data_IF_162299622171
#
_entry.id   IF_162299622171
#
_cell.length_a   1.000
_cell.length_b   1.000
_cell.length_c   1.000
_cell.angle_alpha   90.00
_cell.angle_beta   90.00
_cell.angle_gamma   90.00
#
_symmetry.space_group_name_H-M   'P 1'
#
loop_
_entity.id
_entity.type
_entity.pdbx_description
1 polymer ?
#
# COMPACT_ATOMS: atom_id res chain seq x y z
N UNK A 1 -41.52 8.53 19.79
CA UNK A 1 -39.97 8.18 19.69
C UNK A 1 -39.27 7.10 19.23
N UNK A 2 -38.92 7.30 17.95
CA UNK A 2 -38.84 6.07 17.00
C UNK A 2 -36.99 6.09 16.67
N UNK A 3 -36.46 5.52 16.69
CA UNK A 3 -35.11 5.05 16.66
C UNK A 3 -34.87 5.48 15.05
N UNK A 4 -34.22 6.65 14.71
CA UNK A 4 -34.20 7.69 13.16
C UNK A 4 -32.56 6.57 13.44
N UNK A 5 -33.02 5.61 12.03
CA UNK A 5 -31.91 4.74 11.65
C UNK A 5 -30.95 6.07 10.82
N UNK A 6 -29.17 5.59 11.41
CA UNK A 6 -28.35 6.64 10.71
C UNK A 6 -28.71 6.46 9.05
N UNK A 7 -29.01 7.99 8.32
CA UNK A 7 -29.29 7.46 6.57
C UNK A 7 -28.22 6.82 6.27
N UNK A 8 -28.42 6.43 5.33
CA UNK A 8 -26.91 5.69 4.58
C UNK A 8 -27.10 6.37 3.16
N UNK A 9 -25.54 6.55 2.59
CA UNK A 9 -25.80 7.30 1.99
C UNK A 9 -25.61 6.37 0.70
N UNK A 10 -26.58 6.89 -0.62
CA UNK A 10 -26.26 5.81 -1.75
C UNK A 10 -26.62 3.97 -1.47
N UNK A 11 -26.11 3.51 -2.32
CA UNK A 11 -26.31 1.85 -2.59
C UNK A 11 -25.17 1.32 -2.06
N UNK A 12 -25.09 0.21 -1.49
CA UNK A 12 -23.81 -0.54 -1.66
C UNK A 12 -23.86 -2.25 -1.46
N UNK A 13 -23.33 -2.73 -2.66
CA UNK A 13 -23.83 -3.98 -2.80
C UNK A 13 -22.65 -5.05 -3.47
N UNK A 14 -22.40 -6.02 -3.11
CA UNK A 14 -21.77 -7.01 -3.86
C UNK A 14 -21.71 -6.82 -5.72
N UNK A 15 -20.64 -7.42 -5.97
CA UNK A 15 -20.46 -7.36 -7.47
C UNK A 15 -20.64 -8.23 -8.04
N UNK A 16 -20.35 -9.28 -7.40
CA UNK A 16 -20.32 -10.90 -7.84
C UNK A 16 -20.31 -11.46 -6.82
N UNK A 17 -20.47 -13.14 -6.39
CA UNK A 17 -21.20 -14.01 -5.51
C UNK A 17 -19.67 -14.24 -4.96
N UNK A 18 -18.81 -14.15 -4.93
CA UNK A 18 -17.14 -13.87 -4.25
C UNK A 18 -17.51 -13.19 -3.16
N UNK A 19 -18.17 -12.27 -2.57
CA UNK A 19 -18.30 -12.11 -1.30
C UNK A 19 -16.67 -10.92 -1.14
N UNK A 20 -16.15 -10.69 -2.43
CA UNK A 20 -14.69 -9.68 -2.35
C UNK A 20 -15.39 -8.31 -2.65
N UNK A 21 -16.12 -8.34 -3.74
CA UNK A 21 -16.12 -6.91 -4.42
C UNK A 21 -17.42 -6.33 -4.52
N UNK A 22 -17.37 -4.99 -4.05
CA UNK A 22 -18.57 -4.29 -3.39
C UNK A 22 -18.19 -3.08 -4.58
N UNK A 23 -19.41 -2.48 -5.00
CA UNK A 23 -19.69 -0.94 -5.63
C UNK A 23 -20.64 -0.60 -4.46
N UNK A 24 -20.11 0.82 -4.23
CA UNK A 24 -20.76 1.54 -3.80
C UNK A 24 -21.07 3.14 -4.53
N UNK A 25 -22.46 3.07 -4.63
CA UNK A 25 -22.62 4.20 -5.76
C UNK A 25 -23.48 5.29 -4.91
N UNK A 26 -22.72 6.19 -5.09
CA UNK A 26 -23.59 7.86 -4.42
C UNK A 26 -23.39 8.76 -5.32
N UNK A 27 -25.29 8.99 -5.23
CA UNK A 27 -25.70 10.10 -6.47
C UNK A 27 -25.87 11.30 -5.64
N UNK A 28 -25.21 12.08 -6.22
CA UNK A 28 -25.42 14.23 -6.05
C UNK A 28 -24.43 14.33 -5.05
N UNK A 29 -23.27 13.77 -5.15
CA UNK A 29 -22.32 13.52 -3.58
C UNK A 29 -21.78 15.14 -4.08
N UNK A 30 -21.36 15.85 -4.62
CA UNK A 30 -21.28 17.20 -4.62
C UNK A 30 -22.45 18.37 -3.43
N UNK A 31 -23.42 17.52 -3.17
CA UNK A 31 -24.46 18.45 -2.42
C UNK A 31 -24.42 17.87 -0.59
N UNK A 32 -23.51 16.96 -0.65
CA UNK A 32 -23.16 16.87 0.74
C UNK A 32 -22.04 17.92 1.30
N UNK A 33 -22.35 18.46 2.70
CA UNK A 33 -21.71 19.58 3.22
C UNK A 33 -20.38 18.96 3.49
N UNK A 34 -19.37 20.01 3.91
CA UNK A 34 -18.16 19.50 4.86
C UNK A 34 -18.42 19.61 5.94
N UNK A 35 -17.55 18.76 6.85
CA UNK A 35 -17.64 18.00 8.31
C UNK A 35 -18.80 16.79 8.42
N UNK A 36 -19.21 16.07 7.21
CA UNK A 36 -20.08 15.20 8.18
C UNK A 36 -19.20 13.90 7.36
N UNK A 37 -19.96 12.53 7.69
CA UNK A 37 -19.41 11.30 7.59
C UNK A 37 -20.73 10.46 6.44
N UNK A 38 -21.06 10.09 5.68
CA UNK A 38 -21.19 9.24 4.78
C UNK A 38 -21.36 7.90 5.16
N UNK A 39 -22.31 7.39 5.50
CA UNK A 39 -21.83 6.02 5.59
C UNK A 39 -22.59 5.10 4.54
N UNK A 40 -21.94 3.91 4.25
CA UNK A 40 -22.98 2.79 2.95
C UNK A 40 -23.68 1.56 3.87
N UNK A 41 -24.60 1.04 3.30
CA UNK A 41 -25.19 -0.03 3.78
C UNK A 41 -24.23 -0.98 4.34
N UNK A 42 -25.02 -1.81 5.68
CA UNK A 42 -24.02 -2.62 5.87
C UNK A 42 -24.46 -4.18 5.06
N UNK A 43 -23.12 -4.57 4.30
CA UNK A 43 -22.89 -5.99 3.86
C UNK A 43 -22.21 -7.24 4.04
N UNK A 44 -22.92 -7.83 3.88
CA UNK A 44 -21.46 -9.43 4.10
C UNK A 44 -20.66 -9.91 3.14
N UNK A 45 -19.40 -10.11 3.84
CA UNK A 45 -17.95 -10.14 3.14
C UNK A 45 -17.98 -12.27 3.14
N UNK A 46 -17.01 -12.56 2.37
CA UNK A 46 -16.44 -13.72 1.98
C UNK A 46 -16.36 -14.35 4.06
N UNK A 47 -15.95 -13.76 4.52
CA UNK A 47 -15.42 -14.47 6.02
C UNK A 47 -16.77 -14.50 6.51
N UNK A 48 -18.26 -14.46 5.90
CA UNK A 48 -19.82 -13.91 6.54
C UNK A 48 -19.59 -12.98 7.47
N UNK A 49 -19.09 -11.81 7.79
CA UNK A 49 -18.84 -10.57 8.61
C UNK A 49 -19.14 -9.44 7.76
N UNK A 50 -20.05 -8.98 8.85
CA UNK A 50 -21.01 -7.56 8.25
C UNK A 50 -19.76 -6.17 8.13
N UNK A 51 -20.06 -5.68 7.01
CA UNK A 51 -18.88 -4.24 7.25
C UNK A 51 -19.71 -3.34 6.36
N UNK A 52 -19.39 -2.21 6.46
CA UNK A 52 -19.45 -0.86 5.74
C UNK A 52 -18.47 -0.38 5.25
N UNK A 53 -18.77 0.10 4.37
CA UNK A 53 -17.73 1.83 4.60
C UNK A 53 -18.31 2.95 4.96
N UNK A 54 -17.85 4.09 5.21
CA UNK A 54 -17.40 5.52 5.32
C UNK A 54 -16.81 6.34 4.55
N UNK A 55 -17.62 7.45 4.06
CA UNK A 55 -16.36 8.67 3.86
C UNK A 55 -16.38 10.07 4.85
N UNK A 56 -15.24 10.64 5.24
CA UNK A 56 -15.51 11.68 5.97
C UNK A 56 -15.06 12.53 5.27
N UNK A 57 -16.02 13.50 5.22
CA UNK A 57 -15.76 14.94 4.45
C UNK A 57 -15.28 15.95 5.48
N UNK A 58 -13.82 16.01 5.94
CA UNK A 58 -13.42 17.26 6.73
C UNK A 58 -13.88 18.35 6.40
N UNK A 59 -13.45 19.45 7.60
CA UNK A 59 -13.90 21.17 7.33
C UNK A 59 -12.96 21.41 6.71
N UNK A 60 -11.81 21.06 6.04
CA UNK A 60 -10.84 21.64 5.74
C UNK A 60 -11.08 21.00 4.26
N UNK A 61 -11.78 20.25 4.11
CA UNK A 61 -12.34 19.31 1.99
C UNK A 61 -11.29 18.30 1.96
N UNK A 62 -10.83 17.56 3.09
CA UNK A 62 -10.28 16.96 3.19
C UNK A 62 -11.00 15.23 3.20
N UNK A 63 -11.10 14.38 1.85
CA UNK A 63 -11.70 13.07 1.95
C UNK A 63 -11.15 11.97 2.20
N UNK A 64 -11.74 11.90 3.34
CA UNK A 64 -10.90 10.17 4.13
C UNK A 64 -12.15 9.15 3.30
N UNK A 65 -11.27 7.53 3.31
CA UNK A 65 -12.44 6.33 3.48
C UNK A 65 -11.82 5.25 4.25
N UNK A 66 -12.91 5.37 4.65
CA UNK A 66 -12.65 4.27 5.74
C UNK A 66 -13.49 3.22 5.48
N UNK A 67 -13.38 1.62 5.78
CA UNK A 67 -13.98 0.64 6.72
C UNK A 67 -14.44 0.04 7.86
N UNK A 68 -14.89 -0.03 8.05
CA UNK A 68 -15.77 -0.59 9.33
C UNK A 68 -16.11 -2.22 9.26
N UNK A 69 -15.20 -2.67 10.20
CA UNK A 69 -15.00 -4.40 10.22
C UNK A 69 -15.70 -5.15 10.88
N UNK A 70 -16.89 -5.38 11.37
CA UNK A 70 -17.65 -5.66 12.52
C UNK A 70 -16.80 -7.15 13.09
N UNK A 71 -15.94 -7.62 12.98
CA UNK A 71 -15.01 -8.87 13.37
C UNK A 71 -13.42 -8.77 13.28
N UNK A 72 -12.27 -8.34 13.98
CA UNK A 72 -11.03 -7.80 13.60
C UNK A 72 -10.76 -9.78 13.60
N UNK A 73 -9.60 -9.53 12.87
CA UNK A 73 -8.98 -8.84 11.85
C UNK A 73 -9.47 -8.37 10.61
N UNK A 74 -9.72 -6.77 10.14
CA UNK A 74 -9.87 -6.47 8.61
C UNK A 74 -8.91 -7.47 7.87
N UNK A 75 -9.39 -8.11 6.83
CA UNK A 75 -8.69 -8.49 5.67
C UNK A 75 -7.93 -7.47 4.67
N UNK A 76 -6.91 -7.78 4.47
CA UNK A 76 -6.34 -6.77 2.97
C UNK A 76 -7.48 -6.39 2.03
N UNK A 77 -7.34 -5.16 1.68
CA UNK A 77 -8.21 -4.48 0.78
C UNK A 77 -7.52 -3.61 0.18
N UNK A 78 -8.32 -3.32 -1.44
CA UNK A 78 -7.54 -2.21 -1.95
C UNK A 78 -9.26 -1.29 -2.25
N UNK A 79 -9.44 -0.20 -2.77
CA UNK A 79 -10.20 0.80 -3.66
C UNK A 79 -9.95 1.52 -4.69
N UNK A 80 -11.08 2.18 -5.00
CA UNK A 80 -10.71 2.93 -6.28
C UNK A 80 -11.91 3.67 -6.60
N UNK A 81 -12.19 4.98 -7.15
CA UNK A 81 -13.18 5.84 -7.15
C UNK A 81 -13.46 6.22 -8.81
N UNK A 82 -14.60 5.90 -9.75
CA UNK A 82 -14.59 5.98 -10.69
C UNK A 82 -15.99 7.57 -10.53
N UNK A 83 -15.80 8.06 -11.75
CA UNK A 83 -16.94 8.37 -11.91
C UNK A 83 -18.46 7.69 -13.17
N UNK A 84 -19.38 8.49 -13.43
CA UNK A 84 -20.24 8.19 -14.56
C UNK A 84 -19.76 7.55 -15.88
N UNK A 85 -17.98 8.18 -16.41
CA UNK A 85 -17.65 7.92 -17.17
C UNK A 85 -16.81 7.00 -17.22
N UNK A 86 -16.69 6.34 -16.05
CA UNK A 86 -15.64 5.16 -16.10
C UNK A 86 -14.52 5.66 -15.51
N UNK A 87 -14.13 6.94 -15.76
CA UNK A 87 -12.54 7.47 -15.28
C UNK A 87 -12.28 7.14 -13.79
N UNK A 88 -10.86 6.81 -14.09
CA UNK A 88 -10.66 6.35 -12.25
C UNK A 88 -9.86 7.57 -11.70
N UNK A 89 -10.31 7.86 -10.70
CA UNK A 89 -9.28 8.60 -9.41
C UNK A 89 -8.68 7.86 -8.35
N UNK A 90 -7.87 8.24 -7.65
CA UNK A 90 -7.47 7.65 -6.08
C UNK A 90 -7.48 6.14 -6.30
N UNK A 91 -6.83 5.33 -6.68
CA UNK A 91 -6.41 4.25 -6.09
C UNK A 91 -5.52 3.70 -4.95
N UNK A 92 -6.01 3.08 -3.52
CA UNK A 92 -5.03 2.68 -2.35
C UNK A 92 -5.35 1.24 -2.02
N UNK A 93 -4.30 0.84 -1.72
CA UNK A 93 -4.46 -0.25 -0.62
C UNK A 93 -3.94 -0.14 0.55
N UNK A 94 -4.50 -1.20 1.47
CA UNK A 94 -4.28 -0.74 2.63
C UNK A 94 -2.84 -1.74 2.96
N UNK A 95 -2.43 -1.33 3.36
CA UNK A 95 -0.47 -2.59 3.56
C UNK A 95 -0.60 -2.40 5.13
N UNK A 96 -0.86 -1.60 5.56
CA UNK A 96 -0.64 -1.84 7.12
C UNK A 96 -2.13 -1.99 8.11
N UNK A 97 -2.93 -2.85 8.55
CA UNK A 97 -3.74 -3.22 9.11
C UNK A 97 -3.93 -3.56 10.51
N UNK A 98 -3.89 -2.64 11.56
CA UNK A 98 -3.48 -3.07 12.79
C UNK A 98 -4.82 -4.64 13.33
N UNK A 99 -4.15 -5.32 14.05
CA UNK A 99 -4.65 -6.93 14.17
C UNK A 99 -6.31 -6.37 14.99
N UNK A 100 -6.30 -5.77 15.98
CA UNK A 100 -7.18 -5.45 16.56
C UNK A 100 -7.85 -4.26 16.26
N UNK A 101 -8.10 -3.62 14.86
CA UNK A 101 -8.73 -2.54 14.75
C UNK A 101 -10.33 -3.22 13.63
N UNK A 102 -11.16 -2.04 14.58
CA UNK A 102 -12.57 -2.58 13.60
C UNK A 102 -12.38 -1.65 12.89
N UNK A 103 -11.88 -0.39 12.73
CA UNK A 103 -11.88 0.26 11.73
C UNK A 103 -10.32 0.74 11.33
N UNK A 104 -9.89 1.10 9.61
CA UNK A 104 -8.89 1.26 8.67
C UNK A 104 -9.47 1.95 7.63
N UNK A 105 -8.59 3.08 7.15
CA UNK A 105 -8.90 3.07 6.35
C UNK A 105 -7.84 4.31 5.94
N UNK A 106 -7.62 5.77 5.23
CA UNK A 106 -6.63 6.61 4.31
C UNK A 106 -7.48 7.84 4.51
N UNK A 107 -7.09 8.61 5.55
CA UNK A 107 -7.47 9.98 5.96
C UNK A 107 -7.74 11.12 5.34
N UNK A 108 -6.54 11.26 4.05
CA UNK A 108 -6.65 12.39 2.96
C UNK A 108 -6.69 11.75 1.42
N UNK A 109 -7.46 11.31 1.23
CA UNK A 109 -7.49 10.66 -0.27
C UNK A 109 -7.38 11.48 -1.92
N UNK A 110 -8.63 12.69 -1.12
CA UNK A 110 -8.32 13.66 -2.25
C UNK A 110 -8.58 14.82 -1.39
N UNK A 111 -8.93 15.74 -1.84
CA UNK A 111 -9.76 17.10 -1.76
C UNK A 111 -11.24 17.02 -2.25
N UNK A 112 -12.21 17.33 -1.56
CA UNK A 112 -13.43 17.36 -1.89
C UNK A 112 -13.43 18.40 -2.93
N UNK A 113 -12.98 19.63 -3.53
CA UNK A 113 -12.61 20.33 -4.60
C UNK A 113 -12.56 19.66 -6.17
N UNK A 114 -11.38 18.50 -5.62
CA UNK A 114 -10.81 17.47 -6.99
C UNK A 114 -11.73 16.45 -7.41
N UNK A 115 -12.61 16.13 -6.01
CA UNK A 115 -13.86 15.40 -5.95
C UNK A 115 -14.77 15.63 -6.76
N UNK A 116 -15.26 16.98 -6.02
CA UNK A 116 -16.27 17.37 -7.26
C UNK A 116 -16.33 17.87 -9.28
N UNK A 117 -15.03 18.30 -9.29
CA UNK A 117 -14.38 18.37 -10.47
C UNK A 117 -14.79 17.50 -11.34
N UNK A 118 -13.82 16.06 -10.39
CA UNK A 118 -13.54 14.79 -11.63
C UNK A 118 -15.56 14.40 -11.88
N UNK A 119 -16.32 14.80 -10.51
CA UNK A 119 -17.61 13.70 -11.13
C UNK A 119 -18.33 14.57 -11.92
N UNK A 120 -18.11 15.57 -11.76
CA UNK A 120 -18.96 16.53 -13.24
C UNK A 120 -20.38 16.77 -13.32
N UNK A 121 -20.63 16.81 -14.57
CA UNK A 121 -22.23 16.66 -14.50
C UNK A 121 -23.21 16.12 -13.80
N UNK A 122 -22.92 14.59 -13.99
CA UNK A 122 -23.50 13.67 -13.22
C UNK A 122 -23.31 12.96 -11.87
N UNK A 123 -22.41 14.12 -11.70
CA UNK A 123 -22.53 13.85 -9.71
C UNK A 123 -22.47 12.58 -8.98
N UNK A 124 -22.14 11.40 -9.88
CA UNK A 124 -22.44 10.53 -9.16
C UNK A 124 -21.12 9.81 -8.94
N UNK A 125 -20.52 9.32 -7.60
CA UNK A 125 -19.44 9.00 -7.24
C UNK A 125 -19.74 7.36 -6.96
N UNK A 126 -19.03 6.60 -7.70
CA UNK A 126 -19.05 5.27 -7.22
C UNK A 126 -17.18 5.11 -6.46
N UNK A 127 -17.25 4.18 -5.55
CA UNK A 127 -16.26 3.49 -4.90
C UNK A 127 -16.42 1.95 -4.91
N UNK A 128 -15.39 1.49 -5.72
CA UNK A 128 -15.11 0.22 -6.08
C UNK A 128 -14.36 -0.55 -5.27
N UNK A 129 -14.58 -0.70 -4.18
CA UNK A 129 -14.02 -1.68 -3.20
C UNK A 129 -13.65 -3.60 -3.05
N UNK A 130 -12.33 -3.74 -2.73
CA UNK A 130 -12.03 -5.41 -2.81
C UNK A 130 -11.38 -5.70 -1.62
N UNK A 131 -12.03 -7.18 -1.35
CA UNK A 131 -10.75 -7.35 -0.33
C UNK A 131 -9.65 -8.32 -0.93
N UNK A 132 -8.67 -8.37 -0.95
CA UNK A 132 -7.77 -8.63 -1.60
C UNK A 132 -7.64 -10.18 -1.16
N UNK A 133 -7.20 -10.66 -2.62
CA UNK A 133 -6.59 -12.69 -2.08
C UNK A 133 -5.35 -12.92 -2.41
N UNK A 134 -4.01 -11.90 -2.39
CA UNK A 134 -2.86 -11.94 -2.50
C UNK A 134 -2.34 -12.37 -1.37
N UNK A 135 -1.10 -13.06 -1.44
CA UNK A 135 -0.26 -13.75 -0.13
C UNK A 135 0.69 -13.36 -0.18
N UNK A 136 1.62 -13.32 0.95
CA UNK A 136 2.71 -12.48 1.47
C UNK A 136 3.52 -13.51 2.15
N UNK A 137 4.67 -14.63 2.08
CA UNK A 137 5.14 -15.37 3.14
C UNK A 137 6.82 -14.98 3.25
N UNK A 138 7.42 -14.70 4.48
CA UNK A 138 8.46 -14.19 4.76
C UNK A 138 9.45 -15.26 5.12
N UNK A 139 10.17 -15.43 4.65
CA UNK A 139 11.04 -16.50 5.15
C UNK A 139 13.00 -16.18 5.42
N UNK A 140 13.17 -16.55 6.84
CA UNK A 140 14.70 -16.06 6.82
C UNK A 140 15.42 -17.20 6.15
N UNK A 141 16.35 -16.90 5.18
CA UNK A 141 17.04 -17.84 4.72
C UNK A 141 18.91 -17.58 5.30
N UNK A 142 19.02 -18.67 5.83
CA UNK A 142 20.54 -18.51 6.48
C UNK A 142 20.31 -17.42 7.65
N UNK A 143 21.18 -17.41 8.54
CA UNK A 143 21.42 -15.52 9.09
C UNK A 143 21.32 -14.42 8.55
N UNK A 144 21.63 -14.25 7.10
CA UNK A 144 21.44 -12.79 6.52
C UNK A 144 20.61 -12.03 5.66
N UNK A 145 19.95 -14.03 4.77
CA UNK A 145 18.64 -13.10 3.73
C UNK A 145 17.54 -13.45 4.08
N UNK A 146 16.55 -12.49 3.60
CA UNK A 146 15.49 -12.80 3.74
C UNK A 146 14.56 -12.58 2.79
N UNK A 147 13.54 -13.90 1.92
CA UNK A 147 13.22 -14.30 1.41
C UNK A 147 11.51 -13.95 1.37
N UNK A 148 10.87 -13.15 0.56
CA UNK A 148 9.59 -12.61 0.23
C UNK A 148 8.89 -13.17 -1.02
N UNK A 149 7.91 -14.09 -0.82
CA UNK A 149 7.17 -14.91 -1.77
C UNK A 149 5.89 -13.82 -1.80
N UNK A 150 5.58 -13.34 -2.71
CA UNK A 150 4.39 -12.59 -2.96
C UNK A 150 3.76 -13.35 -4.09
N UNK A 151 2.32 -13.84 -3.31
CA UNK A 151 1.23 -14.80 -4.51
C UNK A 151 0.44 -13.70 -5.26
N UNK A 152 0.28 -13.42 -6.41
CA UNK A 152 -1.06 -12.41 -6.68
C UNK A 152 -2.48 -13.57 -7.59
N UNK A 153 -2.89 -14.22 -7.26
CA UNK A 153 -3.86 -15.13 -8.18
C UNK A 153 -5.36 -14.07 -9.43
N UNK A 154 -5.45 -14.99 -10.23
CA UNK A 154 -5.98 -14.05 -10.89
C UNK A 154 -5.70 -12.85 -11.48
N UNK A 155 -4.70 -12.64 -11.91
CA UNK A 155 -3.89 -11.39 -12.11
C UNK A 155 -4.67 -10.36 -13.29
N UNK A 156 -5.31 -10.90 -13.93
CA UNK A 156 -6.38 -10.51 -15.38
C UNK A 156 -7.64 -9.59 -14.68
N UNK A 157 -7.76 -10.03 -13.36
CA UNK A 157 -9.20 -9.85 -12.35
C UNK A 157 -9.02 -8.67 -11.81
N UNK A 158 -7.53 -8.03 -12.02
CA UNK A 158 -7.13 -7.15 -10.90
C UNK A 158 -6.91 -5.64 -11.12
N UNK A 159 -7.37 -4.59 -10.53
CA UNK A 159 -6.78 -3.31 -10.99
C UNK A 159 -5.39 -3.22 -10.72
N UNK A 160 -4.76 -2.90 -11.56
CA UNK A 160 -3.27 -3.03 -11.29
C UNK A 160 -2.66 -1.67 -11.27
N UNK A 161 -3.75 -0.87 -11.35
CA UNK A 161 -3.29 0.59 -11.26
C UNK A 161 -2.97 1.75 -9.96
N UNK A 162 -2.61 1.34 -8.97
CA UNK A 162 -1.03 0.30 -8.77
C UNK A 162 -2.08 -0.63 -7.88
N UNK A 163 -1.43 -1.68 -8.12
CA UNK A 163 -1.55 -2.74 -7.23
C UNK A 163 -0.17 -3.12 -5.80
N UNK A 164 -0.47 -3.12 -4.55
CA UNK A 164 1.04 -3.84 -3.57
C UNK A 164 0.39 -4.69 -2.64
N UNK A 165 1.53 -5.15 -2.50
CA UNK A 165 1.34 -6.09 -0.85
C UNK A 165 1.00 -5.36 0.15
N UNK A 166 0.47 -6.51 1.33
CA UNK A 166 0.69 -5.79 2.63
C UNK A 166 2.20 -5.61 3.04
N UNK A 167 2.66 -4.80 4.01
CA UNK A 167 3.82 -4.57 4.59
C UNK A 167 4.23 -5.43 5.52
N UNK A 168 5.73 -5.61 5.34
CA UNK A 168 6.64 -6.88 5.51
C UNK A 168 7.46 -6.44 6.32
N UNK A 169 8.34 -6.52 7.20
CA UNK A 169 9.74 -6.23 7.93
C UNK A 169 10.93 -7.09 7.21
N UNK A 170 11.63 -6.42 6.85
CA UNK A 170 13.34 -6.65 6.77
C UNK A 170 14.36 -5.77 7.77
N UNK A 171 14.08 -6.76 8.64
CA UNK A 171 14.97 -6.24 9.97
C UNK A 171 14.19 -5.23 10.69
N UNK A 172 14.83 -3.72 10.59
CA UNK A 172 13.56 -3.23 11.48
C UNK A 172 13.05 -1.82 10.26
N UNK A 173 13.15 -2.42 9.22
CA UNK A 173 12.50 -1.62 8.11
C UNK A 173 11.08 -2.17 7.51
N UNK A 174 10.57 -1.57 7.53
CA UNK A 174 9.00 -1.52 7.12
C UNK A 174 8.70 -1.52 5.30
N UNK A 175 8.74 -2.38 4.39
CA UNK A 175 8.79 -2.53 3.01
C UNK A 175 7.86 -2.91 2.39
N UNK A 176 7.25 -2.61 1.40
CA UNK A 176 5.92 -2.79 0.47
C UNK A 176 6.05 -3.42 -0.50
N UNK A 177 5.64 -4.43 -1.61
CA UNK A 177 6.03 -4.59 -3.01
C UNK A 177 4.93 -4.07 -3.33
N UNK A 178 5.00 -3.51 -5.32
CA UNK A 178 3.85 -2.86 -5.12
C UNK A 178 4.15 -3.17 -7.80
N UNK A 179 2.84 -3.85 -7.92
CA UNK A 179 3.19 -3.88 -9.10
C UNK A 179 2.10 -2.87 -9.64
N UNK A 180 3.28 -2.16 -10.73
CA UNK A 180 2.17 -1.18 -11.58
C UNK A 180 2.02 -1.82 -12.79
N UNK A 181 1.87 -1.08 -13.94
CA UNK A 181 1.75 -1.16 -15.19
C UNK A 181 2.14 0.07 -16.10
N UNK A 182 2.65 -0.41 -17.31
CA UNK A 182 2.79 0.53 -18.75
C UNK A 182 1.68 -0.41 -19.23
N UNK A 183 0.84 0.95 -19.54
CA UNK A 183 0.08 0.28 -20.82
C UNK A 183 0.65 0.40 -22.22
N UNK A 184 0.14 -0.17 -23.01
CA UNK A 184 -0.08 0.58 -24.76
C UNK A 184 -0.02 1.70 -25.11
N UNK A 185 0.59 2.05 -26.82
CA UNK A 185 0.64 3.82 -26.54
C UNK A 185 -0.89 4.10 -27.25
N UNK A 186 -1.72 3.61 -27.18
CA UNK A 186 -3.26 3.67 -27.63
C UNK A 186 -3.95 3.69 -26.51
N UNK A 187 -3.62 3.48 -25.10
CA UNK A 187 -4.60 3.32 -24.08
C UNK A 187 -4.78 5.70 -23.45
N UNK A 188 -6.41 5.21 -23.35
CA UNK A 188 -6.90 6.55 -23.28
C UNK A 188 -6.89 6.92 -22.44
N UNK A 189 -6.75 6.06 -20.63
CA UNK A 189 -7.00 6.58 -19.17
C UNK A 189 -8.27 6.38 -18.75
N UNK A 190 -8.97 5.84 -19.99
CA UNK A 190 -10.57 6.27 -19.37
C UNK A 190 -11.06 4.77 -18.66
N UNK A 191 -11.03 3.63 -19.01
CA UNK A 191 -11.06 2.46 -18.36
C UNK A 191 -10.01 1.63 -18.05
N UNK A 192 -9.54 1.12 -16.95
CA UNK A 192 -8.75 0.02 -17.08
C UNK A 192 -9.05 -1.03 -17.33
N UNK A 193 -8.41 -1.89 -18.49
CA UNK A 193 -8.46 -3.01 -19.15
C UNK A 193 -6.82 -3.58 -19.53
N UNK A 194 -7.25 -5.27 -18.70
CA UNK A 194 -5.83 -5.90 -18.40
C UNK A 194 -4.87 -6.10 -20.02
N UNK A 195 -5.88 -6.08 -21.04
CA UNK A 195 -5.39 -6.27 -22.12
C UNK A 195 -4.51 -4.81 -23.11
N UNK A 196 -4.74 -3.86 -21.90
CA UNK A 196 -3.80 -2.55 -22.39
C UNK A 196 -3.24 -2.38 -21.77
N UNK A 197 -2.50 -3.96 -20.93
CA UNK A 197 -1.34 -3.76 -20.60
C UNK A 197 0.03 -3.97 -21.54
N UNK A 198 0.65 -3.84 -21.08
CA UNK A 198 1.88 -3.75 -22.16
C UNK A 198 3.14 -4.35 -21.03
N UNK A 199 3.59 -3.67 -19.99
CA UNK A 199 4.71 -3.68 -19.45
C UNK A 199 4.55 -3.90 -17.80
N UNK A 200 4.52 -5.12 -16.81
CA UNK A 200 4.31 -5.07 -15.63
C UNK A 200 5.80 -4.56 -14.99
N UNK A 201 5.04 -3.64 -14.21
CA UNK A 201 6.21 -2.71 -13.63
C UNK A 201 6.95 -3.60 -11.77
N UNK A 202 7.42 -4.42 -11.08
CA UNK A 202 7.60 -4.54 -9.96
C UNK A 202 8.72 -4.02 -9.09
N UNK A 203 8.14 -3.31 -8.35
CA UNK A 203 9.35 -2.73 -7.33
C UNK A 203 8.90 -2.81 -6.27
N UNK A 204 10.12 -2.61 -5.25
CA UNK A 204 9.53 -2.81 -3.73
C UNK A 204 9.77 -0.75 -3.46
N UNK A 205 9.45 -0.22 -2.25
CA UNK A 205 9.78 0.78 -1.19
C UNK A 205 9.52 0.43 -0.08
N UNK A 206 10.08 1.71 0.60
CA UNK A 206 9.82 1.62 2.75
C UNK A 206 9.36 3.24 2.69
N UNK A 207 8.47 3.36 3.41
CA UNK A 207 8.02 4.99 4.18
C UNK A 207 8.99 5.66 4.70
N UNK A 208 10.13 4.69 5.64
CA UNK A 208 11.51 5.88 5.74
C UNK A 208 12.65 4.52 5.98
N UNK A 209 13.86 5.14 5.71
CA UNK A 209 15.05 4.41 6.11
C UNK A 209 15.34 3.99 4.56
N UNK A 210 16.54 3.26 4.15
CA UNK A 210 16.73 2.77 2.75
C UNK A 210 16.52 1.11 2.55
N UNK A 211 16.17 1.13 1.43
CA UNK A 211 15.70 -0.03 0.90
C UNK A 211 16.84 -0.95 1.32
N UNK A 212 16.41 -2.50 2.25
CA UNK A 212 18.04 -3.25 1.57
C UNK A 212 18.27 -3.84 0.45
N UNK A 213 19.66 -3.84 0.67
CA UNK A 213 20.15 -4.74 -1.28
C UNK A 213 19.23 -5.83 -1.68
N UNK A 214 18.81 -5.95 -2.48
CA UNK A 214 17.53 -6.99 -3.23
C UNK A 214 17.98 -7.67 -4.36
N UNK A 215 17.10 -8.23 -5.04
CA UNK A 215 17.15 -8.87 -6.24
C UNK A 215 15.20 -9.19 -6.52
N UNK A 216 14.57 -9.09 -7.91
CA UNK A 216 13.39 -9.23 -7.91
C UNK A 216 13.54 -10.55 -8.80
N UNK A 217 12.46 -11.41 -8.67
CA UNK A 217 12.45 -12.64 -9.55
C UNK A 217 10.63 -12.98 -10.13
N UNK A 218 10.52 -12.76 -11.13
CA UNK A 218 9.17 -13.26 -11.50
C UNK A 218 9.34 -15.03 -11.24
N UNK A 219 8.82 -16.02 -10.96
CA UNK A 219 8.67 -17.58 -11.10
C UNK A 219 7.39 -18.33 -11.36
N UNK A 220 7.81 -19.16 -12.09
CA UNK A 220 6.41 -19.99 -12.37
C UNK A 220 6.18 -21.11 -11.29
N UNK A 221 5.16 -21.67 -11.96
CA UNK A 221 4.80 -22.92 -10.54
C UNK A 221 5.12 -23.64 -10.15
N UNK A 222 6.56 -24.22 -10.54
CA UNK A 222 7.58 -25.18 -10.03
C UNK A 222 8.76 -24.37 -9.08
N UNK A 223 8.54 -22.86 -9.29
CA UNK A 223 9.45 -22.28 -8.52
C UNK A 223 10.58 -21.66 -9.17
N UNK A 224 10.86 -22.38 -10.60
CA UNK A 224 12.01 -21.31 -11.40
C UNK A 224 11.43 -20.12 -11.57
N UNK A 225 12.65 -19.36 -11.71
CA UNK A 225 12.96 -18.22 -12.20
C UNK A 225 12.81 -18.05 -13.92
N UNK A 226 11.87 -17.24 -14.29
CA UNK A 226 11.62 -16.87 -15.98
C UNK A 226 12.02 -15.58 -16.07
N UNK A 227 12.32 -14.93 -15.05
CA UNK A 227 12.60 -12.92 -14.99
C UNK A 227 13.03 -12.80 -13.65
N UNK A 228 14.44 -12.47 -13.65
CA UNK A 228 15.22 -12.10 -12.84
C UNK A 228 16.09 -10.39 -12.89
N UNK A 229 15.36 -9.25 -11.98
CA UNK A 229 16.13 -8.08 -11.54
C UNK A 229 17.20 -9.12 -10.83
N UNK A 230 18.57 -8.62 -11.47
CA UNK A 230 19.97 -8.93 -10.22
C UNK A 230 19.67 -7.92 -9.58
N UNK A 231 20.34 -8.05 -8.19
CA UNK A 231 21.19 -7.20 -7.30
C UNK A 231 22.11 -5.84 -7.71
N UNK A 232 21.44 -5.12 -7.84
CA UNK A 232 22.35 -3.74 -8.62
C UNK A 232 23.56 -3.00 -6.95
N UNK A 233 24.29 -3.24 -6.49
CA UNK A 233 24.88 -2.71 -5.62
C UNK A 233 24.21 -2.05 -4.40
N UNK A 234 25.18 -1.21 -3.80
CA UNK A 234 24.27 -0.63 -2.50
C UNK A 234 22.91 0.48 -2.41
N UNK A 235 23.17 1.03 -3.82
CA UNK A 235 22.63 2.33 -3.87
C UNK A 235 21.78 2.50 -5.04
N UNK A 236 21.07 1.65 -5.40
CA UNK A 236 19.82 1.25 -6.84
C UNK A 236 18.61 0.78 -6.21
N UNK A 237 17.35 1.00 -5.71
CA UNK A 237 16.49 0.04 -6.17
C UNK A 237 16.17 0.19 -7.97
N UNK A 238 16.47 -0.61 -8.63
CA UNK A 238 15.45 -0.42 -9.90
C UNK A 238 14.46 -1.56 -9.51
N UNK A 239 13.47 -0.60 -10.23
CA UNK A 239 12.24 -1.84 -10.87
C UNK A 239 12.87 -2.99 -11.77
N UNK A 240 12.30 -4.07 -11.50
CA UNK A 240 11.60 -5.35 -12.65
C UNK A 240 10.50 -4.86 -13.52
N UNK A 241 10.82 -4.87 -14.87
CA UNK A 241 10.42 -5.33 -15.95
C UNK A 241 10.01 -5.73 -16.94
N UNK A 242 9.02 -6.30 -16.97
CA UNK A 242 8.50 -7.83 -17.64
C UNK A 242 7.34 -7.54 -18.53
N UNK A 243 7.67 -7.72 -19.98
CA UNK A 243 6.68 -7.61 -20.69
C UNK A 243 5.69 -8.75 -20.39
N UNK A 244 4.23 -8.32 -21.12
CA UNK A 244 3.08 -8.74 -21.04
C UNK A 244 3.18 -9.91 -21.24
N UNK A 245 3.57 -10.36 -22.32
CA UNK A 245 3.78 -12.03 -22.89
C UNK A 245 4.77 -12.95 -22.70
N UNK A 246 5.71 -12.38 -22.08
CA UNK A 246 6.53 -12.85 -20.81
C UNK A 246 5.71 -13.50 -19.81
N UNK A 247 5.07 -12.60 -18.96
CA UNK A 247 4.50 -13.56 -18.42
C UNK A 247 2.83 -14.31 -18.77
N UNK A 248 2.29 -13.91 -19.68
CA UNK A 248 1.33 -14.88 -19.82
C UNK A 248 2.20 -16.22 -20.46
N UNK A 249 2.60 -16.10 -20.62
CA UNK A 249 3.62 -17.54 -21.17
C UNK A 249 3.91 -18.18 -19.85
N UNK A 250 4.18 -17.61 -18.78
CA UNK A 250 4.95 -18.52 -17.51
C UNK A 250 3.71 -18.22 -16.64
N UNK A 251 2.49 -17.82 -16.67
CA UNK A 251 1.38 -17.95 -15.47
C UNK A 251 0.64 -19.16 -16.24
N UNK A 252 0.84 -19.96 -15.10
CA UNK A 252 0.03 -21.40 -15.17
C UNK A 252 -1.85 -20.71 -15.28
N UNK A 253 -2.73 -22.09 -15.85
CA UNK A 253 -3.87 -21.57 -15.87
C UNK A 253 -4.67 -20.97 -14.81
N UNK A 254 -4.12 -21.06 -13.39
CA UNK A 254 -4.74 -20.21 -12.36
C UNK A 254 -4.52 -18.46 -12.52
N UNK A 255 -3.70 -18.12 -13.59
CA UNK A 255 -3.38 -16.79 -13.74
C UNK A 255 -2.66 -16.00 -12.11
N UNK A 256 -2.19 -17.14 -11.98
CA UNK A 256 -1.43 -16.37 -10.82
C UNK A 256 -0.08 -16.14 -10.78
N UNK A 257 0.57 -14.63 -10.64
CA UNK A 257 1.98 -14.11 -10.70
C UNK A 257 2.74 -14.70 -9.65
N UNK A 258 3.68 -15.17 -9.54
CA UNK A 258 3.97 -15.30 -8.39
C UNK A 258 5.87 -14.19 -8.60
N UNK A 259 5.78 -13.25 -7.52
CA UNK A 259 6.97 -12.59 -7.40
C UNK A 259 7.64 -13.32 -5.90
N UNK A 260 9.18 -13.46 -6.14
CA UNK A 260 10.02 -13.70 -5.04
C UNK A 260 11.17 -12.51 -5.16
N UNK A 261 11.24 -11.78 -3.71
CA UNK A 261 12.19 -11.03 -4.01
C UNK A 261 12.99 -11.29 -2.53
N UNK A 262 14.48 -11.26 -2.62
CA UNK A 262 15.73 -11.85 -1.84
C UNK A 262 16.08 -10.41 -1.25
N UNK A 263 15.87 -10.17 -0.33
CA UNK A 263 16.72 -9.38 0.46
C UNK A 263 17.82 -9.65 1.72
N UNK A 264 19.08 -8.90 1.04
CA UNK A 264 20.57 -9.46 1.73
C UNK A 264 20.66 -8.65 2.72
N UNK A 265 20.33 -8.70 4.11
CA UNK A 265 20.61 -7.92 5.54
C UNK A 265 21.81 -8.62 5.45
N UNK A 266 23.00 -7.95 5.09
CA UNK A 266 24.63 -7.77 5.64
C UNK A 266 24.49 -6.57 6.69
N UNK A 267 24.39 -7.03 8.08
CA UNK A 267 24.56 -6.07 9.06
C UNK A 267 25.44 -6.58 9.81
N UNK A 268 27.10 -6.40 10.36
CA UNK A 268 28.03 -6.56 11.08
C UNK A 268 27.09 -6.55 12.44
N UNK A 269 27.02 -6.98 13.47
CA UNK A 269 26.24 -7.05 14.68
C UNK A 269 26.76 -5.53 15.56
N UNK A 270 27.76 -5.14 14.98
CA UNK A 270 27.97 -3.58 15.97
C UNK A 270 27.20 -2.45 14.90
N UNK A 271 26.62 -2.49 13.24
CA UNK A 271 25.54 -1.66 13.10
C UNK A 271 23.95 -1.92 13.68
N UNK A 272 23.53 -2.45 14.11
CA UNK A 272 22.63 -3.07 14.79
C UNK A 272 22.43 -1.50 16.13
N UNK A 273 23.56 -1.64 16.75
CA UNK A 273 24.30 -1.09 18.20
C UNK A 273 23.71 0.34 17.18
N UNK A 274 24.29 1.12 15.96
CA UNK A 274 24.33 2.56 15.73
C UNK A 274 22.71 2.74 15.61
N UNK A 275 22.44 1.82 14.71
CA UNK A 275 20.88 2.37 14.48
C UNK A 275 19.98 2.11 15.70
N UNK A 276 20.62 1.52 17.25
CA UNK A 276 19.69 1.62 18.41
C UNK A 276 20.14 3.31 19.18
N UNK A 277 21.11 3.88 18.70
CA UNK A 277 21.92 4.68 19.14
C UNK A 277 20.86 5.86 18.73
N UNK A 278 20.53 6.28 16.96
CA UNK A 278 20.14 6.84 16.56
C UNK A 278 18.93 7.08 16.81
N UNK A 279 17.65 6.09 17.49
CA UNK A 279 16.89 5.89 17.86
C UNK A 279 16.50 7.03 19.04
N UNK A 280 17.60 7.41 19.96
CA UNK A 280 17.93 7.98 20.74
C UNK A 280 17.99 10.10 20.20
N UNK A 281 18.36 10.00 19.18
CA UNK A 281 18.34 11.54 18.53
C UNK A 281 17.11 12.30 18.12
N UNK A 282 16.19 11.38 18.43
CA UNK A 282 14.89 12.16 16.99
C UNK A 282 13.95 12.75 18.33
N UNK A 283 14.34 13.54 19.73
CA UNK A 283 13.98 14.55 20.24
C UNK A 283 14.83 15.74 20.53
N UNK A 284 14.06 16.89 19.85
CA UNK A 284 14.30 18.37 19.91
C UNK A 284 15.37 18.75 19.48
N UNK A 285 15.84 18.96 18.24
CA UNK A 285 16.30 20.09 17.23
C UNK A 285 15.55 21.86 17.67
N UNK A 286 15.88 22.28 18.50
CA UNK A 286 15.37 24.20 18.46
C UNK A 286 16.61 24.30 18.85
N UNK A 287 17.01 25.56 17.74
CA UNK A 287 17.86 26.53 17.72
C UNK A 287 18.44 26.30 19.49
N UNK A 288 19.65 26.87 19.41
CA UNK A 288 20.22 27.81 20.95
C UNK A 288 22.04 27.65 20.62
N UNK A 289 22.71 29.01 20.58
CA UNK A 289 23.71 29.18 20.95
C UNK A 289 25.40 28.03 20.94
N UNK A 290 26.03 28.59 20.38
CA UNK A 290 27.25 28.08 20.21
C UNK A 290 28.32 27.67 21.87
N UNK A 291 28.83 26.99 21.50
CA UNK A 291 29.82 26.37 23.02
C UNK A 291 30.91 25.83 22.23
N UNK A 292 32.06 26.41 22.34
CA UNK A 292 33.37 25.99 21.58
C UNK A 292 34.43 24.48 22.30
N UNK A 293 34.10 23.92 20.99
CA UNK A 293 35.08 22.61 21.28
C UNK A 293 36.39 22.52 21.87
N UNK A 294 36.10 21.97 22.60
CA UNK A 294 38.06 21.99 23.50
C UNK A 294 38.87 20.78 24.07
N UNK A 295 39.68 20.48 23.10
CA UNK A 295 40.28 19.35 23.20
C UNK A 295 41.33 19.27 24.44
N UNK A 296 41.69 18.36 24.73
CA UNK A 296 42.74 17.66 26.00
C UNK A 296 43.71 17.28 25.43
N UNK A 297 44.93 17.06 25.74
CA UNK A 297 45.77 15.86 24.93
C UNK A 297 46.22 15.26 26.38
N UNK A 298 46.27 14.07 26.70
CA UNK A 298 46.81 13.24 27.73
C UNK A 298 47.33 11.66 26.37
N UNK A 299 48.84 12.25 26.21
CA UNK A 299 49.52 11.53 25.30
C UNK A 299 49.15 10.99 24.15
N UNK A 300 49.44 9.86 23.02
CA UNK A 300 49.67 9.78 22.07
C UNK A 300 48.49 8.69 21.40
N UNK A 301 47.07 9.03 21.98
CA UNK A 301 46.18 8.37 21.42
C UNK A 301 44.72 8.83 21.66
N UNK A 302 44.25 9.91 20.72
CA UNK A 302 42.81 11.01 20.64
C UNK A 302 41.94 9.77 21.09
N UNK A 303 41.22 10.17 22.04
CA UNK A 303 40.03 9.74 22.35
C UNK A 303 38.96 10.86 22.53
N UNK A 304 37.75 10.79 22.08
CA UNK A 304 37.18 11.80 22.65
C UNK A 304 35.51 11.45 23.44
N UNK A 305 35.99 12.35 24.23
CA UNK A 305 34.82 11.77 25.82
C UNK A 305 33.57 13.01 25.31
N UNK A 306 31.94 12.14 25.84
CA UNK A 306 31.08 13.68 26.26
C UNK A 306 30.28 13.08 27.60
N UNK A 307 31.17 14.95 28.55
CA UNK A 307 30.15 14.77 29.60
C UNK A 307 29.60 14.97 28.98
N UNK A 308 28.17 14.51 30.12
CA UNK A 308 26.46 15.21 30.28
C UNK A 308 26.52 15.82 31.61
N UNK A 309 26.22 16.51 31.71
CA UNK A 309 25.84 16.90 32.74
C UNK A 309 23.87 17.14 32.50
N UNK A 310 23.43 16.69 33.74
CA UNK A 310 21.97 16.56 33.72
C UNK A 310 21.08 17.66 33.29
#
# INVERSE_FOLDING_TARGET
MGLLGKERAGSFKATDASGRRFLWRIDKFSQYALDVTLDSENVTCFTKVKFHLHIALGTGGAVGVYIHYKKPPIPKYSYYLTNSKCEEMRQHTAHTIPEDSERCGHWNVCSHSDLKGFLGEDDTLFVHFCFDEDTLIVKQLGQSNISVRWSIPKLEAKNLSPYSSRGFFVGDTLVVARLDVKHKDDYTGLKYSHDDVATYIIFVFCRKGNIPPHSIELVDSSGNAYHRLERMGENLALPALVDRDVVQENIGSGGVLLVRITFFVSKNPLDLLNTVSDLGSAEGGRKGSAIEDRTIEVGNKREVYAVADD
#
